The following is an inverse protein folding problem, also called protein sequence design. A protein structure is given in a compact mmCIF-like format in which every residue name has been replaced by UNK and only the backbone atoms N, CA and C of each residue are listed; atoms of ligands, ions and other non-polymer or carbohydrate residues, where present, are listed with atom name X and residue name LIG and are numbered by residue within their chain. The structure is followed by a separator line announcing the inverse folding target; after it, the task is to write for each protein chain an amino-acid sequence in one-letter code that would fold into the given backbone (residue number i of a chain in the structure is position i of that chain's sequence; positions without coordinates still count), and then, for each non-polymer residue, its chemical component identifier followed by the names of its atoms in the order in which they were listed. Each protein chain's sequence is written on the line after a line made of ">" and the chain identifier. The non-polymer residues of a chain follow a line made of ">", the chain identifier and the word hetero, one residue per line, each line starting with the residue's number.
data_IF_749941281026
#
_entry.id   IF_749941281026
#
_cell.length_a   1.000
_cell.length_b   1.000
_cell.length_c   1.000
_cell.angle_alpha   90.00
_cell.angle_beta   90.00
_cell.angle_gamma   90.00
#
_symmetry.space_group_name_H-M   'P 1'
#
loop_
_entity.id
_entity.type
_entity.pdbx_description
1 polymer ?
#
# COMPACT_ATOMS: atom_id res chain seq x y z
N UNK A 1 45.02 18.64 -48.06
CA UNK A 1 44.36 17.29 -47.51
C UNK A 1 44.67 17.75 -46.24
N UNK A 2 43.09 18.26 -45.43
CA UNK A 2 42.66 18.71 -44.33
C UNK A 2 42.08 18.08 -43.83
N UNK A 3 42.72 17.63 -42.22
CA UNK A 3 41.96 16.69 -41.56
C UNK A 3 40.35 17.69 -40.74
N UNK A 4 39.57 16.45 -41.14
CA UNK A 4 38.10 16.95 -40.42
C UNK A 4 38.62 17.13 -38.62
N UNK A 5 37.66 18.36 -38.43
CA UNK A 5 37.81 18.31 -36.60
C UNK A 5 36.68 17.47 -36.54
N UNK A 6 36.64 16.68 -35.29
CA UNK A 6 35.45 15.96 -34.63
C UNK A 6 34.85 16.93 -33.80
N UNK A 7 33.25 16.97 -34.10
CA UNK A 7 32.68 17.78 -32.96
C UNK A 7 32.15 16.87 -32.09
N UNK A 8 32.25 17.21 -31.22
CA UNK A 8 32.12 16.26 -29.64
C UNK A 8 30.75 17.61 -29.26
N UNK A 9 29.81 16.90 -29.86
CA UNK A 9 28.32 17.55 -29.48
C UNK A 9 28.15 16.95 -27.68
N UNK A 10 28.68 17.89 -26.65
CA UNK A 10 28.53 17.51 -25.19
C UNK A 10 27.13 17.75 -25.15
N UNK A 11 26.25 16.84 -24.86
CA UNK A 11 24.96 16.75 -24.72
C UNK A 11 24.66 17.35 -23.62
N UNK A 12 24.42 18.61 -22.90
CA UNK A 12 24.14 19.96 -22.14
C UNK A 12 23.10 19.08 -21.38
N UNK A 13 23.10 18.15 -19.66
CA UNK A 13 21.99 17.99 -19.37
C UNK A 13 21.33 19.43 -18.64
N UNK A 14 20.50 19.41 -19.63
CA UNK A 14 19.76 20.33 -19.42
C UNK A 14 18.77 20.63 -17.85
N UNK A 15 19.66 20.67 -16.64
CA UNK A 15 18.37 20.90 -14.97
C UNK A 15 17.57 21.15 -15.51
N UNK A 16 16.13 20.59 -15.95
CA UNK A 16 15.29 20.85 -15.76
C UNK A 16 14.46 21.93 -14.52
N UNK A 17 14.03 22.71 -14.57
CA UNK A 17 13.20 23.32 -13.10
C UNK A 17 12.77 22.31 -12.32
N UNK A 18 13.14 22.75 -10.99
CA UNK A 18 12.48 21.57 -9.95
C UNK A 18 11.07 22.05 -10.51
N UNK A 19 10.09 20.66 -10.30
CA UNK A 19 8.73 20.80 -10.17
C UNK A 19 8.06 20.88 -8.96
N UNK A 20 6.91 21.52 -9.13
CA UNK A 20 6.57 22.08 -8.05
C UNK A 20 6.31 21.25 -6.59
N UNK A 21 6.63 19.71 -6.95
CA UNK A 21 6.20 19.06 -5.86
C UNK A 21 7.76 18.31 -5.47
N UNK A 22 7.88 18.90 -4.06
CA UNK A 22 8.97 17.98 -3.48
C UNK A 22 8.82 16.75 -3.27
N UNK A 23 9.83 15.53 -3.53
CA UNK A 23 9.59 14.59 -3.51
C UNK A 23 10.84 13.80 -2.69
N UNK A 24 10.45 13.10 -1.41
CA UNK A 24 11.89 12.39 -0.53
C UNK A 24 12.04 10.99 -1.47
N UNK A 25 12.95 10.56 -1.40
CA UNK A 25 13.59 9.31 -1.75
C UNK A 25 13.86 8.71 0.09
N UNK A 26 13.68 7.35 -0.47
CA UNK A 26 13.49 6.64 1.13
C UNK A 26 13.78 5.22 0.54
N UNK A 27 14.27 4.87 1.46
CA UNK A 27 15.31 3.16 1.07
C UNK A 27 15.06 2.27 1.93
N UNK A 28 15.12 1.14 1.77
CA UNK A 28 15.86 -0.33 2.48
C UNK A 28 16.90 -0.73 2.04
N UNK A 29 18.07 -0.97 3.12
CA UNK A 29 19.13 -1.99 3.09
C UNK A 29 19.26 -2.49 4.08
N UNK A 30 19.49 -3.72 4.36
CA UNK A 30 19.76 -4.93 5.21
C UNK A 30 21.16 -4.26 6.18
N UNK A 31 21.13 -4.66 7.42
CA UNK A 31 22.33 -4.66 8.23
C UNK A 31 23.87 -5.43 7.72
N UNK A 32 24.49 -5.26 6.92
CA UNK A 32 25.69 -5.81 6.10
C UNK A 32 26.88 -5.18 6.05
N UNK A 33 27.23 -5.10 7.15
CA UNK A 33 28.77 -4.45 7.33
C UNK A 33 29.62 -4.17 5.74
N UNK A 34 29.84 -5.55 5.51
CA UNK A 34 31.10 -5.85 4.31
C UNK A 34 30.29 -5.47 3.15
N UNK A 35 29.14 -5.76 3.07
CA UNK A 35 28.26 -6.01 1.50
C UNK A 35 27.56 -4.53 1.15
N UNK A 36 27.51 -3.69 2.21
CA UNK A 36 26.55 -2.04 1.68
C UNK A 36 27.45 -1.19 2.71
N UNK A 37 28.97 -0.81 2.56
CA UNK A 37 29.76 0.07 3.39
C UNK A 37 28.94 1.69 3.44
N UNK A 38 28.07 1.96 2.39
CA UNK A 38 27.37 3.15 2.98
C UNK A 38 26.21 3.21 3.91
N UNK A 39 25.84 1.99 3.84
CA UNK A 39 24.68 1.97 4.78
C UNK A 39 24.98 0.71 5.81
N UNK A 40 26.40 0.49 7.25
CA UNK A 40 26.73 -0.63 7.67
C UNK A 40 25.61 -1.39 8.75
N UNK A 41 24.74 -0.61 9.02
CA UNK A 41 23.95 -0.83 10.16
C UNK A 41 22.37 -0.90 9.58
N UNK A 42 22.19 -0.81 7.67
CA UNK A 42 21.39 -0.81 7.18
C UNK A 42 20.81 0.00 7.48
N UNK A 43 19.29 0.34 6.18
CA UNK A 43 18.72 2.01 6.21
C UNK A 43 17.35 1.09 6.18
N UNK A 44 16.41 2.29 6.98
CA UNK A 44 15.03 1.33 7.13
C UNK A 44 14.05 3.01 6.81
N UNK A 45 14.47 3.58 6.25
CA UNK A 45 13.87 5.31 5.85
C UNK A 45 12.24 4.95 5.65
N UNK A 46 12.05 3.96 4.27
CA UNK A 46 10.60 3.13 4.30
C UNK A 46 10.03 3.11 5.43
N UNK A 47 9.99 2.45 5.81
CA UNK A 47 9.25 1.83 7.44
C UNK A 47 9.31 3.19 8.35
N UNK A 48 10.48 3.90 8.51
CA UNK A 48 10.29 5.20 9.36
C UNK A 48 9.40 5.80 9.02
N UNK A 49 8.99 5.85 7.67
CA UNK A 49 7.83 7.12 7.09
C UNK A 49 6.43 6.43 7.38
N UNK A 50 6.76 5.05 6.93
CA UNK A 50 4.94 4.23 6.94
C UNK A 50 4.89 4.68 8.82
N UNK A 51 5.61 4.65 9.81
CA UNK A 51 5.28 4.47 11.31
C UNK A 51 4.97 5.99 11.10
N UNK A 52 5.65 7.14 10.88
CA UNK A 52 5.50 8.35 10.98
C UNK A 52 4.16 8.57 10.18
N UNK A 53 3.83 8.26 9.29
CA UNK A 53 2.54 8.58 8.42
C UNK A 53 1.40 8.55 9.33
N UNK A 54 1.28 6.98 9.70
CA UNK A 54 0.57 5.95 10.22
C UNK A 54 0.23 6.76 12.28
N UNK A 55 1.29 7.04 12.23
CA UNK A 55 0.64 8.06 13.84
C UNK A 55 0.28 9.12 14.01
N UNK A 56 0.18 9.85 12.17
CA UNK A 56 -0.70 11.28 12.22
C UNK A 56 -1.74 10.82 11.47
N UNK A 57 -2.58 9.67 11.00
CA UNK A 57 -3.62 9.54 10.40
C UNK A 57 -4.67 9.12 11.28
N UNK A 58 -5.56 9.98 10.46
CA UNK A 58 -6.86 10.23 11.55
C UNK A 58 -8.32 10.31 10.47
N UNK A 59 -8.40 10.18 9.35
CA UNK A 59 -9.59 10.12 8.44
C UNK A 59 -9.51 8.22 7.79
N UNK A 60 -8.14 8.54 6.45
CA UNK A 60 -8.58 7.30 5.82
C UNK A 60 -6.65 7.11 5.72
N UNK A 61 -6.23 5.80 5.71
CA UNK A 61 -5.35 5.26 4.90
C UNK A 61 -6.08 4.14 3.60
N UNK A 62 -5.33 4.80 2.81
CA UNK A 62 -5.56 3.87 1.14
C UNK A 62 -4.01 3.15 1.22
N UNK A 63 -4.35 1.93 0.83
CA UNK A 63 -3.04 1.11 0.46
C UNK A 63 -3.63 0.08 -0.93
N UNK A 64 -2.12 0.13 -1.70
CA UNK A 64 -3.12 -0.92 -3.08
C UNK A 64 -1.03 -1.54 -2.89
N UNK A 65 -1.39 -2.93 -2.40
CA UNK A 65 0.01 -3.65 -2.59
C UNK A 65 -0.11 -5.06 -2.69
N UNK A 66 0.75 -5.64 -3.53
CA UNK A 66 1.37 -6.97 -3.62
C UNK A 66 1.08 -8.15 -2.44
N UNK A 67 1.53 -7.33 -1.58
CA UNK A 67 1.20 -8.90 -0.02
C UNK A 67 0.43 -7.85 0.87
N UNK A 68 0.00 -8.45 1.66
CA UNK A 68 -0.33 -7.73 3.14
C UNK A 68 0.28 -8.70 4.76
N UNK A 69 1.89 -8.95 4.74
CA UNK A 69 2.18 -10.02 5.50
C UNK A 69 2.70 -9.58 6.75
N UNK A 70 3.47 -10.32 7.28
CA UNK A 70 4.30 -9.89 8.81
C UNK A 70 3.71 -9.83 9.87
N UNK A 71 4.16 -9.62 11.14
CA UNK A 71 2.94 -9.47 12.63
C UNK A 71 3.81 -7.67 12.54
N UNK A 72 5.10 -7.07 11.94
CA UNK A 72 5.91 -5.77 12.07
C UNK A 72 3.98 -5.29 11.52
N UNK A 73 4.49 -4.85 10.15
CA UNK A 73 3.31 -4.15 9.39
C UNK A 73 2.03 -4.35 9.89
N UNK A 74 1.08 -5.30 10.33
CA UNK A 74 -0.01 -5.62 10.80
C UNK A 74 -0.22 -4.61 11.96
N UNK A 75 0.68 -4.95 12.71
CA UNK A 75 0.61 -4.68 14.00
C UNK A 75 0.83 -2.84 13.90
N UNK A 76 1.73 -2.16 13.06
CA UNK A 76 1.93 -1.02 12.96
C UNK A 76 0.43 -0.57 12.78
N UNK A 77 -0.27 -0.94 11.46
CA UNK A 77 -1.66 -0.96 10.85
C UNK A 77 -2.72 -0.89 11.83
N UNK A 78 -2.50 -1.88 12.75
CA UNK A 78 -3.72 -2.22 13.90
C UNK A 78 -3.63 -0.98 14.81
N UNK A 79 -2.28 -0.65 15.15
CA UNK A 79 -1.99 0.80 15.86
C UNK A 79 -2.37 1.70 15.85
N UNK A 80 -2.31 2.30 14.81
CA UNK A 80 -2.72 3.38 14.15
C UNK A 80 -4.43 3.48 14.32
N UNK A 81 -5.09 2.05 13.90
CA UNK A 81 -6.59 1.97 13.79
C UNK A 81 -7.43 1.64 15.43
N UNK A 82 -6.29 1.40 16.99
CA UNK A 82 -6.65 1.55 17.86
C UNK A 82 -6.39 2.77 17.99
N UNK A 83 -5.45 3.77 17.68
CA UNK A 83 -5.38 5.04 18.64
C UNK A 83 -6.06 6.04 18.12
N UNK A 84 -6.94 5.72 16.86
CA UNK A 84 -7.83 6.71 15.71
C UNK A 84 -9.14 6.20 15.23
N UNK A 85 -10.20 6.10 16.48
CA UNK A 85 -11.42 5.77 16.47
C UNK A 85 -12.56 6.26 15.09
N UNK A 86 -11.94 7.07 14.82
CA UNK A 86 -12.23 7.60 13.35
C UNK A 86 -11.86 7.06 11.64
N UNK A 87 -10.59 6.73 12.44
CA UNK A 87 -9.23 6.44 10.90
C UNK A 87 -10.38 5.19 10.12
N UNK A 88 -10.56 5.12 9.02
CA UNK A 88 -10.71 4.03 7.84
C UNK A 88 -9.83 3.62 7.25
N UNK A 89 -9.51 2.21 7.14
CA UNK A 89 -8.77 1.96 6.44
C UNK A 89 -9.25 1.00 5.43
N UNK A 90 -8.67 1.29 4.14
CA UNK A 90 -8.99 0.55 2.60
C UNK A 90 -7.60 -0.12 1.91
N UNK A 91 -7.47 -1.45 2.16
CA UNK A 91 -6.40 -2.49 1.66
C UNK A 91 -6.60 -3.28 0.42
N UNK A 92 -5.84 -2.87 -0.89
CA UNK A 92 -6.38 -3.04 -1.83
C UNK A 92 -5.17 -4.51 -2.39
N UNK A 93 -5.25 -5.77 -2.88
CA UNK A 93 -4.16 -7.09 -2.50
C UNK A 93 -4.66 -7.94 -3.77
N UNK A 94 -3.78 -8.63 -4.57
CA UNK A 94 -4.14 -10.27 -5.57
C UNK A 94 -5.24 -10.66 -4.78
N UNK A 95 -5.72 -11.49 -5.07
CA UNK A 95 -6.93 -12.32 -4.75
C UNK A 95 -6.06 -13.58 -4.50
N UNK A 96 -4.94 -13.83 -5.30
CA UNK A 96 -4.16 -14.94 -5.08
C UNK A 96 -2.53 -14.06 -4.40
N UNK A 97 -2.04 -14.81 -3.90
CA UNK A 97 -0.24 -14.65 -3.29
C UNK A 97 0.80 -15.23 -4.72
N UNK A 98 1.49 -14.34 -4.69
CA UNK A 98 2.19 -15.29 -6.11
C UNK A 98 2.73 -17.28 -5.63
N UNK A 99 2.42 -17.57 -6.87
CA UNK A 99 2.20 -19.32 -7.27
C UNK A 99 3.58 -19.92 -6.77
N UNK A 100 4.37 -19.39 -6.53
CA UNK A 100 6.21 -20.10 -6.33
C UNK A 100 5.84 -20.87 -5.26
N UNK A 101 5.64 -21.77 -5.17
CA UNK A 101 5.88 -23.49 -4.80
C UNK A 101 4.42 -23.53 -3.60
N UNK A 102 4.28 -24.82 -3.18
CA UNK A 102 3.21 -25.01 -2.90
C UNK A 102 3.07 -24.73 -1.16
N UNK A 103 4.77 -25.20 -0.62
CA UNK A 103 4.79 -24.53 0.46
C UNK A 103 4.79 -23.30 0.91
N UNK A 104 5.03 -22.33 0.33
CA UNK A 104 5.66 -21.02 0.49
C UNK A 104 4.38 -20.09 -0.02
N UNK A 105 3.34 -20.70 -0.82
CA UNK A 105 1.96 -19.95 -0.94
C UNK A 105 1.18 -20.61 0.13
N UNK A 106 1.35 -21.60 0.64
CA UNK A 106 0.49 -21.89 1.99
C UNK A 106 0.78 -20.70 3.36
N UNK A 107 2.30 -20.84 3.31
CA UNK A 107 2.88 -19.94 4.20
C UNK A 107 2.23 -18.49 3.98
N UNK A 108 2.44 -18.40 2.83
CA UNK A 108 1.57 -16.64 2.80
C UNK A 108 0.60 -16.53 2.89
N UNK A 109 -0.26 -17.29 2.12
CA UNK A 109 -2.07 -17.53 2.61
C UNK A 109 -1.80 -17.14 4.04
N UNK A 110 -1.15 -18.19 5.16
CA UNK A 110 -1.47 -17.97 6.21
C UNK A 110 -1.00 -16.53 7.31
N UNK A 111 0.13 -16.04 6.61
CA UNK A 111 0.89 -14.74 7.14
C UNK A 111 -0.63 -13.42 6.85
N UNK A 112 -0.87 -13.87 5.71
CA UNK A 112 -2.12 -12.69 5.45
C UNK A 112 -3.09 -12.52 6.02
N UNK A 113 -3.68 -13.88 6.44
CA UNK A 113 -4.88 -14.01 7.14
C UNK A 113 -4.59 -13.62 8.37
N UNK A 114 -3.63 -14.06 8.93
CA UNK A 114 -3.19 -13.21 10.71
C UNK A 114 -2.89 -11.80 10.46
N UNK A 115 -2.45 -11.24 9.18
CA UNK A 115 -2.61 -9.87 9.33
C UNK A 115 -4.22 -9.08 9.13
N UNK A 116 -4.50 -9.48 8.39
CA UNK A 116 -6.07 -9.15 8.02
C UNK A 116 -6.62 -9.53 9.33
N UNK A 117 -6.89 -10.64 10.02
CA UNK A 117 -7.52 -10.28 11.63
C UNK A 117 -6.94 -9.78 12.21
N UNK A 118 -5.85 -9.05 12.31
CA UNK A 118 -5.42 -8.78 13.33
C UNK A 118 -6.16 -7.03 13.15
N UNK A 119 -6.14 -6.45 12.08
CA UNK A 119 -6.89 -5.12 11.57
C UNK A 119 -7.95 -5.48 11.83
N UNK A 120 -8.94 -7.02 11.49
CA UNK A 120 -10.07 -6.39 11.80
C UNK A 120 -10.40 -6.49 13.54
N UNK A 121 -9.62 -6.96 14.07
CA UNK A 121 -10.19 -7.14 15.73
C UNK A 121 -9.35 -5.98 16.09
N UNK A 122 -8.58 -5.01 15.26
CA UNK A 122 -8.44 -3.67 16.00
C UNK A 122 -8.82 -2.62 15.36
N UNK A 123 -9.88 -2.61 13.83
CA UNK A 123 -10.65 -1.65 13.28
C UNK A 123 -12.16 -1.76 13.52
N UNK A 124 -12.60 -3.18 13.29
CA UNK A 124 -14.15 -3.83 12.96
C UNK A 124 -14.28 -3.73 11.66
N UNK A 125 -15.23 -2.58 11.63
CA UNK A 125 -15.89 -2.39 10.21
C UNK A 125 -15.49 -1.18 9.46
N UNK A 126 -14.45 -0.47 9.71
CA UNK A 126 -13.49 0.62 9.85
C UNK A 126 -12.51 -0.15 8.50
N UNK A 127 -12.12 -1.25 9.06
CA UNK A 127 -11.22 -1.94 7.75
C UNK A 127 -11.74 -2.34 6.61
N UNK A 128 -11.45 -2.29 5.40
CA UNK A 128 -11.62 -2.90 4.48
C UNK A 128 -10.44 -3.75 3.50
N UNK A 129 -10.65 -5.17 3.20
CA UNK A 129 -9.33 -5.71 2.00
C UNK A 129 -10.44 -6.22 0.92
N UNK A 130 -9.71 -5.32 -0.36
CA UNK A 130 -10.19 -5.88 -1.52
C UNK A 130 -9.70 -6.47 -2.56
N UNK A 131 -9.87 -7.26 -3.16
CA UNK A 131 -9.25 -7.85 -4.37
C UNK A 131 -9.82 -7.47 -5.84
N UNK A 132 -9.23 -7.08 -6.65
CA UNK A 132 -9.55 -6.90 -7.93
C UNK A 132 -9.66 -7.65 -9.24
N UNK A 133 -11.17 -7.26 -9.79
CA UNK A 133 -11.46 -8.11 -11.11
C UNK A 133 -11.41 -7.87 -12.11
N UNK A 134 -10.94 -8.20 -13.59
CA UNK A 134 -11.91 -7.31 -15.06
C UNK A 134 -13.18 -7.45 -15.27
N UNK A 135 -13.68 -6.79 -16.12
CA UNK A 135 -15.13 -7.37 -16.30
C UNK A 135 -14.98 -8.24 -16.96
N UNK A 136 -14.58 -9.14 -16.91
CA UNK A 136 -14.47 -10.93 -17.16
C UNK A 136 -14.80 -11.55 -16.39
N UNK A 137 -14.58 -10.80 -15.34
CA UNK A 137 -14.80 -11.80 -14.11
C UNK A 137 -12.94 -12.31 -13.58
N UNK A 138 -12.08 -12.47 -14.33
CA UNK A 138 -10.44 -12.38 -14.12
C UNK A 138 -9.87 -11.53 -13.08
N UNK A 139 -9.35 -12.25 -12.18
CA UNK A 139 -8.82 -11.54 -11.11
C UNK A 139 -7.53 -10.46 -11.55
N UNK A 140 -7.45 -9.58 -11.01
CA UNK A 140 -6.31 -8.78 -11.64
C UNK A 140 -4.90 -8.75 -10.46
N UNK A 141 -3.82 -9.26 -11.11
CA UNK A 141 -2.79 -9.12 -10.32
C UNK A 141 -2.04 -7.51 -9.74
N UNK A 142 -2.44 -7.10 -8.26
CA UNK A 142 -2.39 -5.94 -7.90
C UNK A 142 -0.74 -5.93 -7.68
N UNK A 143 0.15 -5.30 -8.65
CA UNK A 143 1.98 -5.62 -8.26
C UNK A 143 2.15 -3.53 -7.79
N UNK A 144 1.17 -3.15 -7.32
CA UNK A 144 1.25 -1.58 -6.91
C UNK A 144 2.30 -1.67 -5.48
N UNK A 145 2.40 -0.36 -5.48
CA UNK A 145 3.04 -0.44 -3.78
C UNK A 145 3.06 1.08 -3.48
N UNK A 146 1.38 1.67 -3.02
CA UNK A 146 1.46 2.43 -2.93
C UNK A 146 0.39 2.98 -1.69
N UNK A 147 0.80 4.22 -0.89
CA UNK A 147 0.04 4.32 0.30
C UNK A 147 -0.42 6.05 0.35
N UNK A 148 -1.55 6.47 0.52
CA UNK A 148 -2.22 7.39 0.73
C UNK A 148 -2.77 7.27 2.38
N UNK A 149 -2.26 8.80 2.73
CA UNK A 149 -2.89 9.11 4.32
C UNK A 149 -3.39 10.43 4.21
N UNK A 150 -4.73 10.21 5.04
CA UNK A 150 -5.64 11.40 4.52
C UNK A 150 -5.93 12.80 3.66
N UNK A 151 -5.77 12.37 2.19
CA UNK A 151 -5.35 12.68 1.28
C UNK A 151 -4.32 14.06 1.17
N UNK A 152 -2.81 13.77 2.76
CA UNK A 152 -1.83 14.74 2.69
C UNK A 152 -1.03 14.23 2.28
N UNK A 153 -0.35 13.27 2.82
CA UNK A 153 0.81 12.27 2.29
C UNK A 153 0.70 11.13 1.33
N UNK A 154 1.50 11.11 0.51
CA UNK A 154 1.44 9.70 -0.02
C UNK A 154 2.66 9.47 -0.71
N UNK A 155 3.19 8.18 -0.89
CA UNK A 155 4.16 7.13 -1.22
C UNK A 155 4.47 6.11 -2.17
N UNK A 156 4.97 5.86 -3.22
CA UNK A 156 4.90 5.12 -4.07
C UNK A 156 6.23 4.63 -4.33
N UNK A 157 6.05 3.23 -3.97
CA UNK A 157 7.69 2.47 -4.53
C UNK A 157 8.08 1.16 -4.76
N UNK A 158 8.72 0.37 -4.53
CA UNK A 158 9.26 -1.21 -4.27
C UNK A 158 8.89 -1.89 -3.59
N UNK A 159 8.66 -1.41 -1.86
CA UNK A 159 8.53 -1.81 -0.68
C UNK A 159 7.09 -2.31 -0.30
N UNK A 160 7.25 -3.92 -0.55
CA UNK A 160 6.01 -3.99 0.01
C UNK A 160 5.35 -4.17 1.54
N UNK A 161 4.01 -4.67 1.80
CA UNK A 161 3.47 -4.56 2.96
C UNK A 161 4.18 -6.01 3.90
N UNK A 162 5.25 -5.93 3.99
CA UNK A 162 5.85 -6.95 4.49
C UNK A 162 7.23 -6.78 5.66
N UNK A 163 7.69 -7.50 6.36
CA UNK A 163 9.08 -7.42 7.18
C UNK A 163 10.58 -7.03 6.18
N UNK A 164 10.49 -7.95 5.48
CA UNK A 164 11.86 -8.01 4.64
C UNK A 164 11.35 -6.76 3.71
N UNK A 165 10.61 -6.46 3.18
CA UNK A 165 10.92 -5.34 2.12
C UNK A 165 11.08 -4.30 3.21
N UNK A 166 10.71 -3.81 4.78
CA UNK A 166 11.25 -2.93 5.73
C UNK A 166 12.31 -2.91 6.09
N UNK A 167 12.83 -3.92 6.25
CA UNK A 167 14.33 -4.25 7.44
C UNK A 167 15.19 -5.11 6.17
N UNK A 168 14.88 -5.97 5.11
CA UNK A 168 16.16 -6.77 4.83
C UNK A 168 16.69 -6.68 3.04
N UNK A 169 15.47 -6.63 2.23
CA UNK A 169 15.34 -6.25 0.68
C UNK A 169 16.28 -5.02 0.63
N UNK A 170 16.46 -4.64 -0.64
CA UNK A 170 17.08 -3.59 -1.00
C UNK A 170 15.84 -2.69 -1.89
N UNK A 171 15.65 -1.51 -1.55
CA UNK A 171 13.94 -1.06 -1.94
C UNK A 171 14.26 0.45 -1.66
N UNK A 172 13.51 1.09 -3.05
CA UNK A 172 13.23 2.64 -3.34
C UNK A 172 12.18 2.72 -3.14
N UNK A 173 11.56 3.73 -2.36
CA UNK A 173 10.52 4.34 -2.56
C UNK A 173 10.35 6.05 -2.61
N UNK A 174 9.12 6.54 -3.62
CA UNK A 174 9.11 8.16 -3.21
C UNK A 174 7.89 8.68 -2.30
N UNK A 175 8.18 9.39 -0.97
CA UNK A 175 7.30 10.28 -0.53
C UNK A 175 6.64 11.03 -1.35
N UNK A 176 6.13 11.97 -1.70
CA UNK A 176 5.28 12.97 -2.31
C UNK A 176 4.80 14.08 -1.00
N UNK A 177 5.66 15.57 -0.70
CA UNK A 177 5.43 16.31 0.03
C UNK A 177 4.91 17.23 -0.68
N UNK A 178 3.88 17.09 -1.33
CA UNK A 178 3.25 18.20 -2.29
C UNK A 178 2.66 19.50 -0.93
N UNK A 179 3.35 20.59 -1.89
CA UNK A 179 3.44 22.05 -1.39
C UNK A 179 1.44 22.73 -1.01
N UNK A 180 0.77 21.93 -2.38
CA UNK A 180 -0.06 22.82 -3.06
C UNK A 180 -1.35 22.47 -2.19
N UNK A 181 -2.51 22.64 -1.59
CA UNK A 181 -3.49 22.78 -1.07
C UNK A 181 -4.39 22.74 -1.97
N UNK A 182 -5.41 21.26 -1.76
CA UNK A 182 -6.46 20.85 -2.75
C UNK A 182 -7.96 21.59 -1.66
N UNK A 183 -8.39 22.68 -2.63
CA UNK A 183 -10.02 23.70 -2.12
C UNK A 183 -10.87 22.85 -1.95
N UNK A 184 -11.18 21.91 -2.45
CA UNK A 184 -12.65 20.72 -2.55
C UNK A 184 -12.38 20.17 -0.62
N UNK A 185 -13.49 20.40 -0.63
CA UNK A 185 -14.53 19.75 0.54
C UNK A 185 -14.50 18.35 0.62
N UNK A 186 -14.12 17.45 2.00
CA UNK A 186 -13.48 18.41 3.20
C UNK A 186 -11.98 18.83 3.25
N UNK A 187 -11.74 19.71 3.23
CA UNK A 187 -10.46 21.11 3.09
C UNK A 187 -9.48 20.23 4.13
N UNK A 188 -9.68 19.80 5.09
CA UNK A 188 -8.76 19.37 5.73
C UNK A 188 -9.32 17.73 7.02
N UNK A 189 -8.94 16.61 5.59
CA UNK A 189 -10.04 15.24 6.41
C UNK A 189 -9.23 14.82 7.90
N UNK A 190 -7.80 15.01 8.12
CA UNK A 190 -7.59 14.40 8.97
C UNK A 190 -8.02 15.14 10.38
N UNK A 191 -8.14 16.50 10.25
CA UNK A 191 -8.85 17.57 11.35
C UNK A 191 -7.29 17.96 11.82
N UNK A 192 -6.30 17.93 11.20
CA UNK A 192 -5.09 18.39 11.85
C UNK A 192 -4.07 20.11 11.39
N UNK A 193 -4.73 20.36 10.71
CA UNK A 193 -4.61 21.72 9.89
C UNK A 193 -3.50 21.61 8.89
N UNK A 194 -3.07 19.89 8.39
CA UNK A 194 -2.01 19.56 7.56
C UNK A 194 -2.85 20.45 6.44
N UNK A 195 -4.35 20.12 6.09
CA UNK A 195 -5.16 20.39 5.25
C UNK A 195 -4.73 19.23 3.63
N UNK A 196 -5.38 18.98 2.99
CA UNK A 196 -5.58 17.96 1.87
C UNK A 196 -4.76 18.52 0.48
N UNK A 197 -4.20 17.93 0.17
CA UNK A 197 -2.88 18.14 -1.08
C UNK A 197 -3.27 17.38 -2.80
N UNK A 198 -2.92 18.44 -3.20
CA UNK A 198 -3.42 18.22 -4.91
C UNK A 198 -2.86 16.55 -5.37
N UNK A 199 -1.78 16.44 -4.93
CA UNK A 199 -0.89 15.23 -5.39
C UNK A 199 -1.81 14.27 -5.16
N UNK A 200 -1.38 14.17 -3.36
CA UNK A 200 -2.05 12.66 -2.90
C UNK A 200 -3.74 12.55 -2.85
N UNK A 201 -4.69 13.64 -3.13
CA UNK A 201 -6.11 13.12 -3.11
C UNK A 201 -6.03 12.88 -4.45
N UNK A 202 -5.58 13.80 -5.84
CA UNK A 202 -5.67 13.40 -7.16
C UNK A 202 -5.32 11.50 -7.48
N UNK A 203 -4.82 11.00 -6.82
CA UNK A 203 -3.82 9.92 -7.41
C UNK A 203 -4.63 9.13 -6.46
N UNK A 204 -5.94 9.30 -5.23
CA UNK A 204 -6.56 8.20 -4.10
C UNK A 204 -7.25 8.58 -5.63
N UNK A 205 -8.36 9.56 -5.63
CA UNK A 205 -9.35 10.05 -6.78
C UNK A 205 -9.46 8.83 -7.56
N UNK A 206 -8.10 9.18 -8.66
CA UNK A 206 -7.72 8.74 -10.01
C UNK A 206 -7.81 6.85 -9.74
N UNK A 207 -7.28 6.57 -8.56
CA UNK A 207 -7.52 4.90 -8.59
C UNK A 207 -8.72 4.48 -7.74
N UNK A 208 -8.91 5.40 -7.36
CA UNK A 208 -10.97 4.96 -6.61
C UNK A 208 -11.79 4.75 -7.90
N UNK A 209 -11.62 6.07 -8.83
CA UNK A 209 -12.53 5.76 -10.13
C UNK A 209 -12.49 5.32 -10.98
N UNK A 210 -11.33 4.55 -11.26
CA UNK A 210 -10.90 3.23 -11.91
C UNK A 210 -11.50 2.12 -10.93
N UNK A 211 -10.90 1.79 -10.11
CA UNK A 211 -11.99 0.99 -9.59
C UNK A 211 -13.34 0.74 -9.04
N UNK A 212 -13.76 1.71 -8.86
CA UNK A 212 -15.27 1.36 -8.35
C UNK A 212 -15.73 1.92 -10.50
N UNK A 213 -14.83 1.50 -11.39
CA UNK A 213 -15.54 1.97 -12.83
C UNK A 213 -16.60 3.04 -13.30
N UNK A 214 -15.73 4.40 -12.83
CA UNK A 214 -16.23 5.61 -12.55
C UNK A 214 -15.56 6.02 -13.81
N UNK A 215 -15.98 6.90 -14.76
CA UNK A 215 -15.56 7.79 -15.67
C UNK A 215 -14.58 9.19 -14.89
N UNK A 216 -13.49 9.61 -16.10
CA UNK A 216 -12.71 10.77 -14.61
C UNK A 216 -12.95 11.57 -14.35
N UNK A 217 -14.25 12.11 -14.99
CA UNK A 217 -15.03 13.36 -13.83
C UNK A 217 -16.14 12.72 -12.58
N UNK A 218 -16.19 11.57 -12.88
CA UNK A 218 -17.28 10.18 -11.84
C UNK A 218 -17.29 10.40 -10.48
N UNK A 219 -17.87 10.30 -9.74
CA UNK A 219 -18.29 10.25 -8.31
C UNK A 219 -18.37 11.36 -7.63
N UNK A 220 -18.44 12.74 -8.15
CA UNK A 220 -19.02 13.91 -7.23
C UNK A 220 -18.20 14.16 -5.82
N UNK A 221 -18.98 14.60 -4.98
CA UNK A 221 -18.38 15.22 -3.79
C UNK A 221 -18.04 14.09 -2.35
N UNK A 222 -19.03 13.17 -3.01
CA UNK A 222 -18.79 11.95 -1.96
C UNK A 222 -17.74 11.16 -2.52
N UNK A 223 -17.02 10.92 -3.27
CA UNK A 223 -15.71 10.49 -3.55
C UNK A 223 -14.81 10.96 -3.02
N UNK A 224 -14.88 12.55 -3.13
CA UNK A 224 -13.73 13.37 -2.43
C UNK A 224 -13.34 13.38 -1.12
N UNK A 225 -14.58 13.21 -0.09
CA UNK A 225 -14.73 12.97 1.00
C UNK A 225 -14.10 11.32 1.39
N UNK A 226 -13.12 11.08 2.35
CA UNK A 226 -12.71 10.11 2.27
C UNK A 226 -13.96 8.84 2.78
N UNK A 227 -15.14 9.35 3.80
CA UNK A 227 -15.77 8.94 4.88
C UNK A 227 -16.83 8.43 3.59
N UNK A 228 -17.25 8.65 2.97
CA UNK A 228 -18.61 8.76 2.07
C UNK A 228 -18.37 7.98 1.01
N UNK A 229 -16.45 8.15 0.95
CA UNK A 229 -16.00 7.21 -0.37
C UNK A 229 -15.70 5.79 -0.12
N UNK A 230 -15.12 5.79 1.26
CA UNK A 230 -15.45 4.32 2.49
C UNK A 230 -16.75 3.76 1.79
N UNK A 231 -17.91 4.45 2.04
CA UNK A 231 -18.80 3.38 1.80
C UNK A 231 -19.37 3.48 0.14
N UNK A 232 -19.17 3.94 -0.48
CA UNK A 232 -18.98 3.91 -2.17
C UNK A 232 -18.47 3.06 -2.08
N UNK A 233 -17.01 2.30 -1.74
CA UNK A 233 -16.42 1.28 -2.35
C UNK A 233 -17.28 0.18 -1.42
N UNK A 234 -17.48 0.44 -0.30
CA UNK A 234 -18.06 -0.76 0.41
C UNK A 234 -19.16 -1.38 -0.56
N UNK A 235 -20.07 -0.21 -0.81
CA UNK A 235 -21.50 -0.67 -1.58
C UNK A 235 -20.98 -1.40 -3.03
N UNK A 236 -20.20 -0.73 -3.53
CA UNK A 236 -19.59 -1.54 -5.10
C UNK A 236 -19.35 -2.81 -5.01
N UNK A 237 -18.38 -2.90 -4.08
CA UNK A 237 -18.15 -4.13 -3.21
C UNK A 237 -19.41 -5.20 -3.15
N UNK A 238 -20.28 -4.77 -2.41
CA UNK A 238 -20.99 -5.54 -2.41
C UNK A 238 -22.32 -6.06 -3.55
N UNK A 239 -22.78 -5.01 -4.00
CA UNK A 239 -22.96 -5.52 -5.42
C UNK A 239 -22.24 -6.47 -6.33
N UNK A 240 -21.32 -6.03 -6.69
CA UNK A 240 -20.78 -6.90 -7.63
C UNK A 240 -20.62 -8.37 -6.94
N UNK A 241 -20.72 -8.33 -5.44
CA UNK A 241 -20.58 -9.95 -5.16
C UNK A 241 -21.48 -10.37 -4.76
N UNK A 242 -22.69 -9.57 -4.88
CA UNK A 242 -24.41 -10.70 -4.96
C UNK A 242 -24.08 -10.91 -6.48
N UNK A 243 -24.30 -10.09 -6.99
CA UNK A 243 -24.30 -10.84 -8.43
C UNK A 243 -23.29 -12.04 -8.74
N UNK A 244 -22.12 -12.16 -8.18
CA UNK A 244 -21.73 -13.16 -8.40
C UNK A 244 -22.09 -14.45 -7.48
N UNK A 245 -22.78 -14.09 -6.08
CA UNK A 245 -23.36 -14.90 -5.27
C UNK A 245 -25.10 -15.46 -6.12
N UNK A 246 -25.73 -14.58 -6.79
CA UNK A 246 -26.21 -14.92 -7.46
C UNK A 246 -26.69 -15.61 -9.15
N UNK A 247 -25.31 -15.96 -8.70
CA UNK A 247 -24.74 -17.08 -10.57
C UNK A 247 -24.65 -15.84 -11.63
N UNK A 248 -24.40 -15.01 -11.39
CA UNK A 248 -23.87 -14.02 -12.63
C UNK A 248 -24.63 -13.58 -13.39
N UNK A 249 -25.69 -13.78 -13.01
CA UNK A 249 -27.20 -13.41 -13.87
C UNK A 249 -27.42 -11.38 -14.20
N UNK A 250 -28.27 -11.42 -14.76
CA UNK A 250 -28.27 -9.65 -15.43
C UNK A 250 -26.98 -9.52 -15.64
N UNK A 251 -27.24 -7.99 -15.80
CA UNK A 251 -25.80 -6.86 -16.24
C UNK A 251 -24.77 -6.95 -15.07
N UNK A 252 -23.78 -7.02 -15.39
CA UNK A 252 -22.50 -6.70 -14.22
C UNK A 252 -22.79 -5.51 -14.11
N UNK A 253 -22.59 -5.34 -12.38
CA UNK A 253 -22.63 -4.50 -11.82
C UNK A 253 -21.09 -3.36 -12.17
N UNK A 254 -21.30 -2.07 -12.30
CA UNK A 254 -19.56 -1.61 -12.22
C UNK A 254 -18.79 -1.50 -11.79
N UNK A 255 -17.83 -1.54 -11.82
CA UNK A 255 -16.27 -1.87 -10.67
C UNK A 255 -15.91 -2.79 -10.86
N UNK A 256 -14.53 -2.95 -10.24
CA UNK A 256 -13.48 -4.17 -10.05
C UNK A 256 -13.27 -4.48 -8.64
N UNK A 257 -14.15 -3.84 -7.62
CA UNK A 257 -13.73 -4.54 -6.48
C UNK A 257 -14.19 -5.52 -5.95
N UNK A 258 -13.93 -6.39 -5.46
CA UNK A 258 -14.60 -7.53 -4.38
C UNK A 258 -13.92 -7.73 -3.26
N UNK A 259 -14.56 -8.20 -1.90
CA UNK A 259 -14.39 -8.06 -0.39
C UNK A 259 -13.50 -9.42 -0.64
N UNK A 260 -11.96 -8.79 -0.49
CA UNK A 260 -11.00 -10.21 0.05
C UNK A 260 -11.53 -11.24 0.99
N UNK A 261 -11.19 -12.62 0.20
CA UNK A 261 -11.68 -13.64 1.34
C UNK A 261 -10.47 -14.45 1.01
N UNK A 262 -10.12 -14.84 2.17
CA UNK A 262 -8.87 -15.26 2.79
C UNK A 262 -9.36 -16.48 3.23
N UNK A 263 -9.04 -18.15 2.73
CA UNK A 263 -9.57 -19.44 2.86
C UNK A 263 -8.73 -19.92 4.25
N UNK A 264 -9.91 -19.73 4.82
CA UNK A 264 -9.12 -20.18 6.75
C UNK A 264 -8.84 -21.36 6.53
N UNK A 265 -9.93 -22.30 5.96
CA UNK A 265 -9.36 -23.93 6.10
C UNK A 265 -8.09 -24.21 5.52
N UNK A 266 -7.41 -23.35 4.63
CA UNK A 266 -6.00 -24.10 4.46
C UNK A 266 -4.89 -22.81 5.08
N UNK A 267 -5.55 -21.93 5.75
CA UNK A 267 -4.29 -21.36 6.85
C UNK A 267 -3.84 -21.76 8.05
N UNK A 268 -5.01 -22.77 8.69
CA UNK A 268 -4.85 -23.22 10.07
C UNK A 268 -3.64 -24.66 10.21
N UNK A 269 -3.68 -25.61 9.38
CA UNK A 269 -2.75 -26.28 9.53
C UNK A 269 -1.24 -26.12 8.99
N UNK A 270 -1.32 -24.83 8.92
CA UNK A 270 0.63 -24.46 8.46
C UNK A 270 0.92 -23.58 9.70
N UNK A 271 0.57 -24.23 10.83
CA UNK A 271 1.41 -23.65 12.40
C UNK A 271 2.72 -24.32 12.17
N UNK A 272 3.56 -25.43 11.59
CA UNK A 272 4.72 -25.21 11.07
C UNK A 272 5.38 -24.50 10.52
N UNK A 273 4.66 -24.07 9.56
CA UNK A 273 5.13 -22.81 8.58
C UNK A 273 5.71 -21.29 9.10
N UNK A 274 4.51 -21.22 10.28
CA UNK A 274 5.45 -20.00 10.85
C UNK A 274 6.76 -19.63 11.25
N UNK A 275 7.62 -21.00 11.35
CA UNK A 275 8.81 -20.78 11.78
C UNK A 275 9.84 -20.41 10.57
N UNK A 276 9.40 -21.36 9.50
CA UNK A 276 9.70 -21.52 7.91
C UNK A 276 9.40 -20.16 7.59
N UNK A 277 8.48 -19.76 7.40
CA UNK A 277 7.96 -18.34 7.05
C UNK A 277 9.25 -17.15 7.22
N UNK A 278 9.09 -16.87 8.42
CA UNK A 278 9.72 -15.69 9.30
C UNK A 278 11.49 -16.08 8.85
N UNK A 279 12.16 -17.16 8.49
CA UNK A 279 13.06 -17.62 8.56
C UNK A 279 13.80 -17.33 6.83
N UNK A 280 12.58 -17.67 6.11
CA UNK A 280 12.78 -17.95 5.09
C UNK A 280 12.05 -16.64 3.74
N UNK A 281 11.08 -16.60 4.13
CA UNK A 281 10.11 -15.86 3.00
C UNK A 281 10.19 -14.55 3.49
N UNK A 282 10.25 -14.15 5.24
CA UNK A 282 9.92 -12.73 5.78
C UNK A 282 11.06 -12.77 6.92
N UNK A 283 12.49 -12.48 5.90
CA UNK A 283 13.09 -12.75 6.95
C UNK A 283 13.16 -10.97 7.46
N UNK A 284 14.21 -11.06 8.90
CA UNK A 284 13.99 -9.72 9.51
C UNK A 284 16.09 -9.30 9.22
N UNK A 285 15.53 -8.52 8.54
CA UNK A 285 17.23 -7.51 7.82
C UNK A 285 18.22 -6.34 9.29
N UNK A 286 17.38 -6.54 10.50
CA UNK A 286 17.65 -5.21 10.82
C UNK A 286 19.03 -5.96 12.16
N UNK A 287 19.85 -4.99 12.64
CA UNK A 287 20.86 -5.25 13.70
C UNK A 287 20.15 -6.49 14.33
N UNK A 288 21.38 -7.24 14.99
CA UNK A 288 20.37 -8.44 16.05
C UNK A 288 20.12 -8.03 17.30
N UNK A 289 20.64 -6.48 18.09
CA UNK A 289 19.99 -5.90 19.18
C UNK A 289 18.12 -5.21 18.89
N UNK A 290 18.29 -4.77 17.49
CA UNK A 290 16.80 -4.14 17.59
C UNK A 290 15.67 -5.75 16.78
N UNK A 291 16.49 -6.63 16.78
CA UNK A 291 15.08 -7.42 16.77
C UNK A 291 14.23 -8.09 17.60
N UNK A 292 14.94 -7.49 18.77
CA UNK A 292 13.75 -8.43 19.87
C UNK A 292 13.01 -7.49 20.34
N UNK A 293 12.66 -6.32 19.66
CA UNK A 293 11.59 -5.39 19.77
C UNK A 293 11.07 -4.62 18.61
N UNK A 294 9.90 -4.06 19.01
CA UNK A 294 9.29 -3.61 17.45
C UNK A 294 9.86 -1.66 16.72
N UNK A 295 11.14 -1.63 17.53
CA UNK A 295 11.91 -0.74 17.12
C UNK A 295 12.34 -0.70 15.57
N UNK A 296 12.31 0.61 14.66
CA UNK A 296 12.52 0.41 13.30
C UNK A 296 14.25 1.38 12.85
#
# INVERSE_FOLDING_TARGET
>A
MSPGGANSSSAGFHRRRPGPRPVQVLRTYPARHRAIPFAPDGERSIARAYLKALRRARALVYIEDQYLWGTLVSDALAAALRATPALRMIIVVPRYPDRDGRISGRAARAAQWRAINNLVRAGGPRVAVYDLENEQGTPIYVHAKAIIVDDVWAMVGSANLNRRSWTHDSEVACAVLDQERDPRHPIDPGGLGDGARVFARQLRLRLWREHLGLGPDGGDGRLVDPVGGFELWRASAARLQAWHDGGNRGPRPPGRIRPHQVELARALKARWAAALYRVAIDPDGRPLPLRRDTSL
#
